data_IF_212306631067
#
_entry.id   IF_212306631067
#
_cell.length_a   1.000
_cell.length_b   1.000
_cell.length_c   1.000
_cell.angle_alpha   90.00
_cell.angle_beta   90.00
_cell.angle_gamma   90.00
#
_symmetry.space_group_name_H-M   'P 1'
#
loop_
_entity.id
_entity.type
_entity.pdbx_description
1 polymer ?
#
# COMPACT_ATOMS: atom_id res chain seq x y z
N UNK A 1 -4.02 22.36 -4.82
CA UNK A 1 -4.48 21.63 -3.40
C UNK A 1 -4.58 20.29 -3.82
N UNK A 2 -3.05 19.64 -4.12
CA UNK A 2 -2.93 18.42 -4.32
C UNK A 2 -2.16 17.34 -3.48
N UNK A 3 -2.26 17.44 -2.49
CA UNK A 3 -1.13 16.76 -1.17
C UNK A 3 -2.85 15.55 -1.16
N UNK A 4 -1.73 14.85 -0.89
CA UNK A 4 -2.49 13.04 -0.90
C UNK A 4 -1.48 12.81 0.42
N UNK A 5 -1.89 11.97 1.72
CA UNK A 5 -1.34 11.47 2.40
C UNK A 5 -0.73 9.71 2.22
N UNK A 6 -0.24 9.49 2.35
CA UNK A 6 0.46 8.26 2.20
C UNK A 6 1.10 7.38 3.41
N UNK A 7 0.55 6.63 4.05
CA UNK A 7 0.89 6.06 5.39
C UNK A 7 1.59 4.55 5.31
N UNK A 8 2.97 4.52 6.05
CA UNK A 8 3.86 3.38 5.65
C UNK A 8 5.07 3.83 6.30
N UNK A 9 5.60 2.57 6.98
CA UNK A 9 7.24 2.38 7.58
C UNK A 9 7.97 3.35 6.94
N UNK A 10 8.63 3.96 7.57
CA UNK A 10 9.88 5.04 7.36
C UNK A 10 11.46 4.03 7.36
N UNK A 11 11.83 3.90 6.02
CA UNK A 11 12.95 4.67 5.97
C UNK A 11 13.02 4.82 4.41
N UNK A 12 14.16 5.86 4.26
CA UNK A 12 14.00 7.42 3.00
C UNK A 12 12.68 7.54 2.42
N UNK A 13 11.60 7.84 3.25
CA UNK A 13 10.46 8.68 2.86
C UNK A 13 11.43 10.02 3.83
N UNK A 14 11.86 11.14 2.42
CA UNK A 14 12.01 12.48 2.80
C UNK A 14 11.01 12.58 3.47
N UNK A 15 10.78 13.53 4.88
CA UNK A 15 9.82 14.08 5.40
C UNK A 15 8.57 13.75 5.96
N UNK A 16 8.49 12.32 6.11
CA UNK A 16 7.65 11.96 7.01
C UNK A 16 7.93 11.64 8.15
N UNK A 17 6.32 11.61 9.10
CA UNK A 17 6.47 11.66 10.46
C UNK A 17 6.13 9.91 10.97
N UNK A 18 6.18 9.63 12.55
CA UNK A 18 5.64 8.76 13.04
C UNK A 18 4.67 8.87 12.95
N UNK A 19 3.11 8.51 12.88
CA UNK A 19 1.87 7.91 12.94
C UNK A 19 1.35 8.33 14.77
N UNK A 20 0.30 9.07 15.23
CA UNK A 20 0.36 8.68 16.51
C UNK A 20 -0.90 7.33 16.86
N UNK A 21 -0.80 7.23 18.14
CA UNK A 21 -1.77 6.03 18.10
C UNK A 21 -3.83 6.26 18.00
N UNK A 22 -3.79 5.32 17.24
CA UNK A 22 -5.37 5.03 16.90
C UNK A 22 -5.58 6.46 15.58
N UNK A 23 -4.49 7.04 15.09
CA UNK A 23 -4.99 8.01 14.13
C UNK A 23 -5.02 7.36 12.45
N UNK A 24 -5.02 6.23 12.54
CA UNK A 24 -5.50 5.71 11.27
C UNK A 24 -5.73 3.96 11.10
N UNK A 25 -7.02 4.32 12.11
CA UNK A 25 -7.77 3.06 12.83
C UNK A 25 -8.27 1.89 11.43
N UNK A 26 -8.25 1.79 10.56
CA UNK A 26 -8.83 1.20 9.53
C UNK A 26 -7.35 0.63 8.65
N UNK A 27 -6.29 0.90 9.41
CA UNK A 27 -4.94 0.37 8.40
C UNK A 27 -4.02 -1.13 9.70
N UNK A 28 -4.07 -2.04 8.61
CA UNK A 28 -4.06 -3.47 9.12
C UNK A 28 -2.00 -4.04 8.45
N UNK A 29 -1.84 -4.59 9.56
CA UNK A 29 -0.61 -5.54 9.14
C UNK A 29 -0.66 -7.13 8.50
N UNK A 30 -0.43 -7.17 7.74
CA UNK A 30 -0.36 -8.71 6.92
C UNK A 30 0.39 -9.40 7.03
N UNK A 31 0.47 -10.58 7.87
CA UNK A 31 1.39 -11.49 8.29
C UNK A 31 1.24 -12.82 6.98
N UNK A 32 2.16 -13.25 5.94
CA UNK A 32 1.60 -13.89 5.07
C UNK A 32 2.19 -15.40 5.12
N UNK A 33 1.88 -16.37 4.79
CA UNK A 33 2.96 -17.28 4.59
C UNK A 33 2.72 -18.54 4.10
N UNK A 34 3.55 -19.39 3.75
CA UNK A 34 3.53 -20.11 2.74
C UNK A 34 3.05 -21.40 2.68
N UNK A 35 2.76 -22.10 1.74
CA UNK A 35 1.80 -23.72 1.74
C UNK A 35 3.01 -24.73 2.09
N UNK A 36 4.74 -24.51 1.39
CA UNK A 36 5.31 -25.54 1.61
C UNK A 36 6.04 -25.50 3.19
N UNK A 37 5.89 -24.79 3.69
CA UNK A 37 6.99 -24.56 4.76
C UNK A 37 6.45 -24.23 6.17
N UNK A 38 5.30 -23.26 6.15
CA UNK A 38 4.58 -22.66 6.79
C UNK A 38 5.26 -21.18 7.52
N UNK A 39 6.39 -21.11 6.91
CA UNK A 39 7.52 -20.09 7.10
C UNK A 39 7.12 -18.99 6.45
N UNK A 40 7.09 -17.80 7.21
CA UNK A 40 6.26 -16.13 7.22
C UNK A 40 7.39 -15.61 6.06
N UNK A 41 6.74 -15.83 4.94
CA UNK A 41 7.23 -15.00 3.42
C UNK A 41 7.49 -13.70 3.53
N UNK A 42 6.34 -12.93 3.91
CA UNK A 42 5.97 -11.70 4.25
C UNK A 42 5.52 -10.68 4.75
N UNK A 43 5.82 -9.34 4.72
CA UNK A 43 4.62 -8.08 5.60
C UNK A 43 4.55 -7.17 4.78
N UNK A 44 2.90 -7.06 4.85
CA UNK A 44 2.67 -6.01 3.67
C UNK A 44 1.76 -5.29 4.80
N UNK A 45 1.08 -4.08 4.19
CA UNK A 45 0.25 -3.33 4.40
C UNK A 45 -1.25 -3.96 4.19
N UNK A 46 -2.20 -3.53 4.85
CA UNK A 46 -3.87 -3.22 3.86
C UNK A 46 -4.38 -2.26 4.89
N UNK A 47 -5.68 -2.56 4.63
CA UNK A 47 -6.87 -1.19 4.68
C UNK A 47 -7.64 -1.88 5.07
N UNK A 48 -8.53 -1.73 5.84
CA UNK A 48 -10.16 -2.60 5.96
C UNK A 48 -11.20 -1.67 4.90
N UNK A 49 -11.60 -1.91 4.25
CA UNK A 49 -12.96 -1.21 3.50
C UNK A 49 -13.76 -1.54 3.72
N UNK A 50 -14.59 -1.94 5.02
CA UNK A 50 -15.82 -2.71 5.86
C UNK A 50 -15.35 -3.16 7.00
N UNK A 51 -16.43 -4.12 7.58
CA UNK A 51 -15.87 -5.15 8.77
C UNK A 51 -15.71 -6.50 8.88
N UNK A 52 -15.20 -7.26 7.44
CA UNK A 52 -15.28 -8.15 7.11
C UNK A 52 -13.59 -8.36 5.75
N UNK A 53 -14.09 -7.04 5.17
CA UNK A 53 -13.07 -6.61 3.87
C UNK A 53 -11.61 -6.00 4.05
N UNK A 54 -10.55 -6.81 3.58
CA UNK A 54 -9.24 -6.13 3.75
C UNK A 54 -8.61 -5.83 2.21
N UNK A 55 -8.26 -4.75 1.87
CA UNK A 55 -7.79 -4.34 0.74
C UNK A 55 -6.01 -4.33 0.74
N UNK A 56 -5.31 -5.12 -0.31
CA UNK A 56 -3.86 -4.64 -0.25
C UNK A 56 -3.80 -4.73 -1.51
N UNK A 57 -2.16 -4.89 -1.99
CA UNK A 57 -1.59 -5.39 -3.85
C UNK A 57 -1.52 -6.81 -3.43
N UNK A 58 -1.95 -6.66 -4.60
CA UNK A 58 -1.69 -8.52 -5.19
C UNK A 58 -0.65 -8.89 -5.31
N UNK A 59 0.95 -8.50 -5.27
CA UNK A 59 2.05 -8.93 -5.32
C UNK A 59 2.24 -9.36 -3.68
N UNK A 60 1.53 -8.99 -2.85
CA UNK A 60 1.85 -9.01 -1.52
C UNK A 60 0.99 -11.10 -1.24
N UNK A 61 0.47 -11.34 -2.08
CA UNK A 61 -0.07 -12.46 -2.06
C UNK A 61 -0.25 -13.42 -3.10
N UNK A 62 0.80 -12.98 -4.13
CA UNK A 62 0.95 -13.75 -5.20
C UNK A 62 1.47 -15.21 -5.23
N UNK A 63 2.22 -15.71 -4.24
CA UNK A 63 2.44 -16.77 -3.89
C UNK A 63 1.03 -17.82 -3.60
N UNK A 64 1.85 -19.09 -3.75
CA UNK A 64 0.91 -20.30 -2.73
C UNK A 64 0.75 -19.88 -1.78
N UNK A 65 -0.12 -18.80 -0.98
CA UNK A 65 -0.19 -18.36 -0.09
C UNK A 65 -1.70 -19.36 1.00
N UNK A 66 -0.49 -20.06 1.92
CA UNK A 66 -1.48 -20.82 2.69
C UNK A 66 -2.15 -19.88 3.88
N UNK A 67 -1.78 -19.16 4.24
CA UNK A 67 -2.62 -18.52 5.60
C UNK A 67 -1.89 -17.04 5.28
N UNK A 68 -2.96 -15.90 5.53
CA UNK A 68 -2.68 -14.16 5.75
C UNK A 68 -3.27 -14.36 7.14
N UNK A 69 -2.40 -13.82 8.16
CA UNK A 69 -2.72 -13.23 9.74
C UNK A 69 -2.97 -12.05 9.73
N UNK A 70 -4.12 -11.27 9.40
CA UNK A 70 -4.42 -9.82 9.96
C UNK A 70 -4.09 -9.45 11.28
N UNK A 71 -2.94 -8.45 11.31
CA UNK A 71 -3.32 -7.38 12.88
C UNK A 71 -4.04 -6.33 12.44
N UNK A 72 -4.76 -6.35 13.59
CA UNK A 72 -5.55 -4.75 13.85
C UNK A 72 -5.55 -4.21 14.96
N UNK A 73 -5.13 -2.59 14.69
CA UNK A 73 -5.40 -1.77 15.82
C UNK A 73 -3.70 -1.66 16.34
N UNK A 74 -2.60 -1.96 15.85
CA UNK A 74 -1.47 -1.39 16.15
C UNK A 74 -0.40 -0.91 15.49
N UNK A 75 0.20 0.02 15.88
CA UNK A 75 0.95 1.12 15.86
C UNK A 75 2.65 0.46 15.52
N UNK A 76 2.56 -0.73 15.66
CA UNK A 76 4.31 -1.13 15.82
C UNK A 76 3.65 -2.74 15.00
N UNK A 77 4.50 -3.06 13.91
CA UNK A 77 4.56 -4.34 12.89
C UNK A 77 4.37 -5.59 13.69
N UNK A 78 5.51 -5.60 14.96
CA UNK A 78 5.44 -6.78 15.42
C UNK A 78 4.68 -6.62 16.98
N UNK A 79 4.12 -5.83 17.20
CA UNK A 79 2.95 -5.63 18.52
C UNK A 79 1.72 -6.51 18.01
N UNK A 80 0.96 -7.06 19.15
CA UNK A 80 -0.21 -7.31 18.50
C UNK A 80 -0.95 -6.44 18.84
N UNK A 81 -2.10 -6.04 17.69
CA UNK A 81 -3.31 -5.11 18.09
C UNK A 81 -3.93 -5.19 18.71
N UNK A 82 -5.22 -4.75 19.06
CA UNK A 82 -6.57 -5.04 19.67
C UNK A 82 -7.25 -6.00 19.03
N UNK A 83 -7.16 -6.85 17.83
CA UNK A 83 -7.33 -7.68 17.51
C UNK A 83 -6.68 -8.61 16.20
N UNK A 84 -6.97 -9.53 15.99
CA UNK A 84 -5.81 -10.75 15.37
C UNK A 84 -6.88 -11.56 14.40
N UNK A 85 -6.74 -12.29 13.44
CA UNK A 85 -7.28 -12.87 13.16
C UNK A 85 -6.60 -13.56 11.60
N UNK A 86 -7.26 -14.84 11.13
CA UNK A 86 -6.96 -15.11 9.55
C UNK A 86 -7.59 -14.86 8.80
N UNK A 87 -7.08 -14.31 7.66
CA UNK A 87 -8.15 -14.58 6.36
C UNK A 87 -9.19 -15.65 5.68
N UNK A 88 -10.25 -16.08 5.73
CA UNK A 88 -10.92 -17.13 5.20
C UNK A 88 -10.84 -17.41 4.06
N UNK A 89 -10.77 -16.02 2.73
CA UNK A 89 -10.95 -16.15 1.47
C UNK A 89 -9.56 -15.09 0.96
N UNK A 90 -9.10 -15.25 -0.08
CA UNK A 90 -8.45 -14.52 -0.62
C UNK A 90 -8.46 -14.01 -2.33
N UNK A 91 -9.01 -13.16 -2.46
CA UNK A 91 -9.31 -12.70 -3.41
C UNK A 91 -8.30 -11.93 -4.84
N UNK A 92 -7.89 -12.21 -5.42
CA UNK A 92 -6.59 -11.96 -6.89
C UNK A 92 -7.68 -10.92 -8.17
N UNK A 93 -7.07 -10.05 -8.65
CA UNK A 93 -7.73 -9.41 -9.16
C UNK A 93 -7.04 -10.48 -10.75
N UNK A 94 -8.38 -10.98 -11.67
CA UNK A 94 -7.46 -11.20 -12.83
C UNK A 94 -6.61 -11.15 -14.00
N UNK A 95 -6.82 -9.90 -13.85
CA UNK A 95 -5.97 -8.95 -14.66
C UNK A 95 -5.03 -8.95 -13.97
N UNK A 96 -4.82 -9.20 -13.07
CA UNK A 96 -3.33 -8.85 -12.39
C UNK A 96 -1.79 -9.56 -13.32
N UNK A 97 -0.71 -8.73 -13.82
CA UNK A 97 0.11 -9.65 -14.54
C UNK A 97 1.24 -8.61 -13.46
N UNK A 98 2.49 -9.45 -13.11
CA UNK A 98 3.48 -8.88 -12.66
C UNK A 98 4.25 -8.12 -13.58
N UNK A 99 4.50 -6.92 -12.39
CA UNK A 99 5.54 -6.23 -13.22
C UNK A 99 6.86 -6.45 -12.38
N UNK A 100 8.47 -6.03 -12.77
CA UNK A 100 9.35 -6.15 -12.47
C UNK A 100 10.07 -5.14 -11.45
N UNK A 101 8.84 -3.71 -11.57
CA UNK A 101 9.62 -2.54 -10.77
C UNK A 101 8.49 -2.93 -8.95
N UNK A 102 8.65 -4.48 -8.85
CA UNK A 102 8.00 -4.22 -7.21
C UNK A 102 9.01 -4.13 -6.61
N UNK A 103 8.07 -3.03 -5.02
CA UNK A 103 9.02 -2.10 -3.82
C UNK A 103 9.60 -4.17 -3.61
N UNK A 104 11.26 -3.31 -3.25
CA UNK A 104 12.26 -4.57 -2.84
C UNK A 104 11.61 -4.50 -1.30
N UNK A 105 11.68 -5.70 -1.09
CA UNK A 105 11.45 -6.38 0.54
C UNK A 105 12.89 -5.59 1.40
N UNK A 106 12.59 -5.24 2.30
CA UNK A 106 13.96 -4.52 3.17
C UNK A 106 13.53 -4.27 4.62
N UNK A 107 14.60 -3.62 5.46
CA UNK A 107 14.19 -3.20 6.11
C UNK A 107 13.93 -2.22 6.62
N UNK A 108 11.98 -2.11 6.86
CA UNK A 108 11.07 -1.47 7.15
C UNK A 108 11.57 -0.95 8.85
N UNK A 109 10.72 0.20 8.73
CA UNK A 109 10.87 0.34 10.74
C UNK A 109 9.47 -0.27 11.66
N UNK A 110 9.82 -0.11 12.62
CA UNK A 110 8.73 -0.89 13.50
C UNK A 110 7.28 -0.12 13.79
N UNK A 111 7.56 0.83 13.52
CA UNK A 111 6.41 1.89 14.15
C UNK A 111 6.09 2.36 12.74
N UNK A 112 4.52 2.54 12.82
CA UNK A 112 3.69 3.80 11.31
C UNK A 112 4.25 5.03 11.52
N UNK A 113 4.50 5.11 9.98
CA UNK A 113 4.63 6.48 9.91
C UNK A 113 3.66 6.92 8.65
N UNK A 114 3.60 8.62 8.32
CA UNK A 114 3.08 9.07 7.26
C UNK A 114 3.36 10.04 7.03
N UNK A 115 3.68 10.04 5.43
CA UNK A 115 3.86 11.24 4.55
C UNK A 115 2.92 12.26 3.52
N UNK A 116 3.06 13.16 3.77
CA UNK A 116 2.52 13.88 2.30
C UNK A 116 3.18 13.90 1.35
N UNK A 117 2.44 13.19 0.11
CA UNK A 117 3.38 13.08 -1.49
C UNK A 117 1.99 14.18 -2.34
N UNK A 118 2.77 14.92 -3.19
CA UNK A 118 2.10 15.67 -4.36
C UNK A 118 1.05 14.38 -5.31
N UNK A 119 0.00 14.77 -5.70
CA UNK A 119 -0.54 13.60 -6.57
C UNK A 119 0.03 14.34 -7.94
N UNK A 120 0.08 13.21 -8.56
CA UNK A 120 0.76 13.41 -10.27
C UNK A 120 -0.34 12.89 -11.06
N UNK A 121 -0.92 13.85 -12.14
CA UNK A 121 -1.91 13.29 -12.97
C UNK A 121 -1.02 12.31 -13.94
N UNK A 122 -2.17 11.59 -14.25
CA UNK A 122 -1.87 10.36 -14.93
C UNK A 122 -1.30 10.28 -15.99
N UNK A 123 -1.45 10.86 -17.42
CA UNK A 123 -0.83 12.02 -18.43
C UNK A 123 0.75 12.25 -18.31
N UNK A 124 1.25 12.86 -17.09
CA UNK A 124 2.24 13.48 -16.99
C UNK A 124 3.11 11.75 -16.20
N UNK A 125 2.43 11.64 -15.29
CA UNK A 125 3.61 10.23 -14.86
C UNK A 125 3.60 9.09 -15.95
N UNK A 126 2.74 8.47 -16.51
CA UNK A 126 2.87 8.39 -17.86
C UNK A 126 4.37 8.30 -18.96
N UNK A 127 3.93 9.97 -19.43
CA UNK A 127 5.02 10.42 -19.98
C UNK A 127 6.56 10.57 -19.08
N UNK A 128 6.87 10.76 -18.02
CA UNK A 128 8.13 11.11 -17.26
C UNK A 128 8.48 9.89 -16.73
N UNK A 129 7.83 9.21 -16.40
CA UNK A 129 8.07 7.71 -15.48
C UNK A 129 8.48 7.29 -16.10
N UNK A 130 9.70 5.98 -16.01
CA UNK A 130 10.26 5.06 -16.73
C UNK A 130 9.62 4.04 -16.25
N UNK A 131 9.08 3.76 -15.38
CA UNK A 131 8.17 2.49 -14.80
C UNK A 131 6.52 2.29 -15.98
N UNK A 132 6.42 1.68 -16.49
CA UNK A 132 5.08 1.25 -17.43
C UNK A 132 3.62 1.34 -16.45
N UNK A 133 3.17 2.62 -16.99
CA UNK A 133 1.97 3.34 -16.21
C UNK A 133 0.88 3.00 -16.73
N UNK A 134 -0.07 1.77 -16.33
CA UNK A 134 -1.53 1.47 -17.49
C UNK A 134 -2.17 2.17 -16.40
N UNK A 135 -3.48 2.56 -16.95
CA UNK A 135 -4.89 3.36 -16.65
C UNK A 135 -5.29 2.46 -15.42
N UNK A 136 -5.26 1.50 -14.33
CA UNK A 136 -5.36 1.56 -13.36
C UNK A 136 -4.39 1.66 -12.17
N UNK A 137 -3.45 3.17 -12.71
CA UNK A 137 -2.34 2.98 -11.80
C UNK A 137 -2.44 4.92 -11.61
N UNK A 138 -2.03 5.33 -10.58
CA UNK A 138 -2.20 6.37 -9.76
C UNK A 138 -0.75 6.53 -9.34
N UNK A 139 -0.30 8.15 -9.45
CA UNK A 139 0.80 8.24 -9.47
C UNK A 139 1.33 9.14 -8.42
N UNK A 140 1.93 9.34 -7.24
CA UNK A 140 1.94 10.59 -6.41
C UNK A 140 3.68 10.64 -6.11
N UNK A 141 4.41 11.63 -5.25
CA UNK A 141 5.62 12.35 -5.07
C UNK A 141 6.22 13.11 -5.92
N UNK A 142 7.51 13.02 -6.51
CA UNK A 142 7.74 13.72 -7.89
C UNK A 142 8.90 13.13 -8.19
N UNK A 143 9.51 13.62 -9.75
CA UNK A 143 10.52 13.36 -10.26
C UNK A 143 11.97 13.52 -10.10
N UNK A 144 11.91 14.05 -8.77
CA UNK A 144 13.24 14.72 -8.31
C UNK A 144 14.11 13.73 -7.11
N UNK A 145 15.29 13.42 -7.38
CA UNK A 145 15.83 12.51 -6.69
C UNK A 145 15.98 12.85 -5.21
N UNK A 146 16.06 11.76 -3.90
CA UNK A 146 15.48 12.44 -2.79
C UNK A 146 14.45 12.68 -2.40
N UNK A 147 13.23 13.07 -3.27
CA UNK A 147 12.42 13.16 -3.17
C UNK A 147 11.48 12.27 -2.02
N UNK A 148 10.36 12.98 -1.36
CA UNK A 148 9.43 11.55 -0.55
C UNK A 148 8.68 10.46 -1.25
N UNK A 149 8.98 9.07 -1.24
CA UNK A 149 8.47 8.40 -1.96
C UNK A 149 8.29 7.11 -1.16
N UNK A 150 7.45 5.80 -1.74
CA UNK A 150 7.22 4.81 -1.37
C UNK A 150 8.49 3.91 -1.22
N UNK A 151 8.70 2.96 0.04
CA UNK A 151 10.00 2.38 -0.42
C UNK A 151 9.75 1.05 0.58
N UNK A 152 10.89 0.17 1.11
CA UNK A 152 10.55 -0.76 1.45
C UNK A 152 9.80 -1.26 2.44
N UNK A 153 8.82 -2.00 2.72
CA UNK A 153 7.86 -2.67 2.94
C UNK A 153 6.61 -2.24 3.31
N UNK A 154 6.35 -0.75 2.30
CA UNK A 154 5.24 -0.26 1.89
C UNK A 154 3.79 -0.30 1.18
N UNK A 155 4.53 -2.17 0.85
CA UNK A 155 3.78 -2.71 0.01
C UNK A 155 2.11 -3.43 0.44
N UNK A 156 1.46 -2.77 0.02
CA UNK A 156 -0.23 -2.80 0.30
C UNK A 156 -0.83 -1.84 1.08
N UNK A 157 0.33 -0.88 1.56
CA UNK A 157 -0.57 -0.02 2.23
C UNK A 157 -1.28 1.16 1.84
N UNK A 158 -2.30 1.76 2.66
CA UNK A 158 -2.91 3.06 1.98
C UNK A 158 -2.07 4.58 1.40
N UNK A 159 -2.59 4.79 0.25
CA UNK A 159 -2.70 6.43 -0.07
C UNK A 159 -4.17 7.11 -0.05
N UNK A 160 -4.16 8.03 0.82
CA UNK A 160 -5.31 8.84 0.88
C UNK A 160 -5.52 10.20 0.26
N UNK A 161 -6.40 10.73 -0.58
CA UNK A 161 -6.61 12.07 -1.07
C UNK A 161 -7.83 12.67 -0.92
N UNK A 162 -7.99 13.73 -0.67
CA UNK A 162 -9.16 14.63 -0.14
C UNK A 162 -9.97 14.39 -0.79
N UNK A 163 -11.23 14.06 -0.93
CA UNK A 163 -12.65 14.36 -2.32
C UNK A 163 -13.22 15.81 -2.52
N UNK A 164 -14.05 15.58 -2.96
CA UNK A 164 -14.45 17.54 -3.92
C UNK A 164 -15.01 18.25 -2.20
N UNK A 165 -15.78 17.21 -0.97
CA UNK A 165 -16.00 17.38 0.04
C UNK A 165 -14.74 17.71 1.33
N UNK A 166 -13.71 17.71 0.82
CA UNK A 166 -11.96 17.47 1.77
C UNK A 166 -12.07 16.71 2.64
N UNK A 167 -13.09 15.51 2.25
CA UNK A 167 -12.75 13.79 3.19
C UNK A 167 -12.02 13.07 2.39
N UNK A 168 -10.93 12.72 3.73
CA UNK A 168 -9.91 12.07 3.10
C UNK A 168 -10.35 10.55 3.26
N UNK A 169 -10.35 10.25 1.61
CA UNK A 169 -10.50 9.06 1.26
C UNK A 169 -9.83 8.08 0.92
N UNK A 170 -9.95 6.74 0.94
CA UNK A 170 -8.55 5.95 0.21
C UNK A 170 -8.85 5.84 -1.75
N UNK A 171 -7.44 6.48 -1.83
CA UNK A 171 -7.31 6.92 -3.46
C UNK A 171 -7.06 5.59 -3.83
N UNK A 172 -5.60 5.13 -3.41
CA UNK A 172 -4.74 3.51 -3.75
C UNK A 172 -4.39 3.12 -3.12
N UNK A 173 -3.57 1.46 -3.20
CA UNK A 173 -3.07 0.90 -2.91
C UNK A 173 -1.58 0.86 -3.00
N UNK A 174 -0.30 1.16 -2.47
CA UNK A 174 0.90 1.09 -2.56
C UNK A 174 1.31 -0.41 -3.41
N UNK A 175 1.62 -0.33 -5.17
CA UNK A 175 1.68 -1.29 -5.46
C UNK A 175 3.44 -1.62 -5.69
N UNK A 176 4.30 -0.58 -6.65
CA UNK A 176 5.34 -0.69 -7.08
C UNK A 176 6.10 0.66 -7.50
N UNK A 177 7.44 0.62 -7.59
CA UNK A 177 8.62 1.90 -7.16
C UNK A 177 9.65 1.38 -7.98
N UNK A 178 10.50 2.96 -8.72
CA UNK A 178 11.40 2.59 -9.26
C UNK A 178 12.71 2.44 -8.55
N UNK A 179 12.91 1.70 -7.37
CA UNK A 179 14.13 2.58 -6.41
C UNK A 179 13.49 3.52 -5.66
N UNK A 180 13.82 3.52 -4.76
CA UNK A 180 13.51 4.36 -3.24
C UNK A 180 13.69 5.72 -3.09
N UNK A 181 14.54 5.94 -3.76
CA UNK A 181 15.13 7.30 -4.47
C UNK A 181 14.97 8.65 -5.43
N UNK A 182 14.62 7.86 -6.33
CA UNK A 182 15.01 7.94 -8.17
C UNK A 182 13.57 8.53 -8.95
N UNK A 183 11.72 7.94 -8.11
CA UNK A 183 10.83 8.59 -8.92
C UNK A 183 9.78 8.59 -8.21
N UNK A 184 8.14 9.16 -8.89
CA UNK A 184 7.34 9.01 -8.58
C UNK A 184 6.74 7.53 -8.07
N UNK A 185 6.22 7.82 -6.66
CA UNK A 185 5.32 5.93 -6.66
C UNK A 185 4.29 5.88 -7.15
N UNK A 186 3.80 4.55 -7.50
CA UNK A 186 2.86 3.96 -7.79
C UNK A 186 2.05 3.37 -7.12
N UNK A 187 0.41 3.37 -7.52
CA UNK A 187 -0.68 3.02 -6.46
C UNK A 187 -1.55 2.37 -7.29
N UNK A 188 -1.78 1.14 -7.11
CA UNK A 188 -3.23 1.02 -7.83
C UNK A 188 -4.48 1.98 -7.31
N UNK A 189 -5.33 2.21 -8.44
CA UNK A 189 -6.30 3.23 -8.57
C UNK A 189 -7.23 2.64 -8.06
N UNK A 190 -7.54 2.81 -6.80
CA UNK A 190 -9.29 2.49 -5.99
C UNK A 190 -10.42 2.51 -6.85
N UNK A 191 -10.19 3.70 -7.52
CA UNK A 191 -11.46 4.58 -8.50
C UNK A 191 -11.54 3.24 -9.36
N UNK A 192 -10.43 3.26 -10.06
CA UNK A 192 -10.63 2.32 -11.30
C UNK A 192 -10.96 0.83 -11.52
N UNK A 193 -10.35 0.41 -10.16
CA UNK A 193 -10.80 -0.94 -9.78
C UNK A 193 -12.37 -1.47 -8.66
N UNK A 194 -12.98 0.07 -8.83
CA UNK A 194 -14.42 0.29 -7.84
C UNK A 194 -15.33 -0.99 -7.91
N UNK A 195 -15.47 -1.28 -9.53
CA UNK A 195 -16.26 -2.02 -9.67
C UNK A 195 -16.07 -3.74 -9.41
N UNK A 196 -14.88 -4.51 -9.63
CA UNK A 196 -14.62 -5.33 -9.11
C UNK A 196 -14.56 -5.57 -7.21
N UNK A 197 -14.40 -4.34 -7.00
CA UNK A 197 -14.29 -4.33 -5.41
C UNK A 197 -15.73 -4.46 -4.97
N UNK A 198 -16.58 -3.59 -5.74
CA UNK A 198 -18.44 -3.68 -4.99
C UNK A 198 -18.53 -5.36 -5.15
N UNK A 199 -18.02 -6.08 -6.08
CA UNK A 199 -18.82 -7.26 -6.73
C UNK A 199 -18.40 -8.18 -5.98
N UNK A 200 -17.39 -8.07 -4.97
CA UNK A 200 -16.86 -8.95 -4.29
C UNK A 200 -16.80 -8.77 -2.36
N UNK A 201 -17.58 -7.63 -2.34
CA UNK A 201 -18.04 -7.25 -0.90
C UNK A 201 -19.30 -8.31 -0.30
#
# INVERSE_FOLDING_TARGET
MNRVVFIAPRRRVGGGSPAHNCEFPSIVHLQIFDHLSDNKISLCGGILIDSTHVLTATHCVKANVRKVKVNIGSNNKWSLGSQSTTASRILKHVGYVHTPYLISKGKSPNHLHKVSLHAIPHKVCKRKSKMEISDGVLCAGDFKRGGPSTCQGDSGGPLFCPNSKRRMVLAGVTSYGNKCDNEASAFSDVGYFRDWINSNL
#
